data_IF_829106959590
#
_entry.id   IF_829106959590
#
_cell.length_a   1.000
_cell.length_b   1.000
_cell.length_c   1.000
_cell.angle_alpha   90.00
_cell.angle_beta   90.00
_cell.angle_gamma   90.00
#
_symmetry.space_group_name_H-M   'P 1'
#
loop_
_entity.id
_entity.type
_entity.pdbx_description
1 polymer ?
#
# COMPACT_ATOMS: atom_id res chain seq x y z
N UNK A 1 -15.70 14.41 -28.10
CA UNK A 1 -16.35 14.33 -26.08
C UNK A 1 -15.33 12.89 -26.08
N UNK A 2 -14.19 13.43 -25.66
CA UNK A 2 -12.89 12.09 -25.81
C UNK A 2 -13.14 11.21 -24.09
N UNK A 3 -14.44 10.22 -23.92
CA UNK A 3 -14.49 9.53 -22.78
C UNK A 3 -12.64 9.04 -22.09
N UNK A 4 -12.47 10.07 -21.29
CA UNK A 4 -11.32 9.77 -20.48
C UNK A 4 -11.30 8.25 -19.39
N UNK A 5 -11.01 7.62 -19.97
CA UNK A 5 -10.83 6.26 -18.53
C UNK A 5 -10.28 6.61 -17.65
N UNK A 6 -11.30 7.13 -16.39
CA UNK A 6 -10.68 7.27 -15.36
C UNK A 6 -10.49 6.01 -14.61
N UNK A 7 -9.53 5.26 -15.08
CA UNK A 7 -8.36 4.31 -14.77
C UNK A 7 -7.69 4.31 -13.31
N UNK A 8 -8.86 4.32 -12.27
CA UNK A 8 -8.26 4.39 -11.29
C UNK A 8 -7.30 2.73 -11.40
N UNK A 9 -6.24 3.09 -10.54
CA UNK A 9 -5.26 1.73 -10.32
C UNK A 9 -5.11 1.26 -8.68
N UNK A 10 -4.94 0.04 -8.89
CA UNK A 10 -5.80 -0.90 -7.56
C UNK A 10 -4.03 -1.57 -7.56
N UNK A 11 -3.63 -1.45 -6.10
CA UNK A 11 -2.11 -2.11 -5.60
C UNK A 11 -3.13 -3.04 -4.74
N UNK A 12 -2.60 -4.46 -4.95
CA UNK A 12 -2.87 -5.18 -3.84
C UNK A 12 -1.68 -6.08 -3.92
N UNK A 13 -1.22 -5.60 -2.37
CA UNK A 13 0.04 -6.77 -1.57
C UNK A 13 0.12 -7.68 -0.97
N UNK A 14 0.28 -8.59 -0.70
CA UNK A 14 0.83 -9.58 0.30
C UNK A 14 2.21 -9.50 0.81
N UNK A 15 2.23 -9.68 2.68
CA UNK A 15 3.19 -9.73 3.02
C UNK A 15 3.40 -10.49 4.18
N UNK A 16 4.20 -11.42 4.20
CA UNK A 16 4.53 -12.56 5.49
C UNK A 16 5.48 -11.97 6.06
N UNK A 17 5.58 -12.29 7.57
CA UNK A 17 6.67 -12.33 8.26
C UNK A 17 8.08 -13.25 7.79
N UNK A 18 8.66 -12.37 8.20
CA UNK A 18 9.87 -13.65 8.09
C UNK A 18 10.75 -13.76 9.30
N UNK A 19 10.71 -15.02 9.35
CA UNK A 19 11.26 -15.89 10.84
C UNK A 19 10.26 -15.64 11.82
N UNK A 20 8.99 -15.57 12.03
CA UNK A 20 7.86 -15.01 12.98
C UNK A 20 8.56 -13.73 13.65
N UNK A 21 8.78 -12.70 12.76
CA UNK A 21 8.82 -11.18 13.21
C UNK A 21 7.59 -10.03 12.60
N UNK A 22 6.33 -11.01 13.30
CA UNK A 22 5.06 -10.31 13.30
C UNK A 22 5.56 -8.64 13.57
N UNK A 23 5.83 -8.59 14.93
CA UNK A 23 5.53 -6.88 15.39
C UNK A 23 6.40 -6.47 14.31
N UNK A 24 7.37 -6.58 13.71
CA UNK A 24 8.33 -5.92 12.65
C UNK A 24 7.68 -5.42 11.74
N UNK A 25 6.66 -6.48 11.16
CA UNK A 25 6.28 -5.83 9.78
C UNK A 25 4.86 -5.69 10.14
N UNK A 26 4.33 -5.84 11.47
CA UNK A 26 3.47 -5.04 11.81
C UNK A 26 3.57 -3.13 11.95
N UNK A 27 5.13 -2.96 12.28
CA UNK A 27 5.34 -1.77 12.21
C UNK A 27 5.54 -1.34 11.47
N UNK A 28 6.09 -1.99 10.05
CA UNK A 28 6.24 -1.24 8.18
C UNK A 28 4.92 -1.39 7.82
N UNK A 29 4.19 -2.33 7.99
CA UNK A 29 2.62 -2.06 7.09
C UNK A 29 2.21 -0.84 7.81
N UNK A 30 2.57 -0.10 9.25
CA UNK A 30 1.77 0.75 9.85
C UNK A 30 2.15 1.86 9.21
N UNK A 31 3.54 1.88 9.15
CA UNK A 31 4.19 2.91 8.75
C UNK A 31 3.80 3.21 7.00
N UNK A 32 3.95 2.42 6.78
CA UNK A 32 3.69 2.46 4.81
C UNK A 32 2.33 2.50 4.78
N UNK A 33 1.06 2.14 5.38
CA UNK A 33 -0.36 2.86 5.49
C UNK A 33 -0.41 4.04 5.17
N UNK A 34 0.70 4.94 7.03
CA UNK A 34 0.09 6.00 6.88
C UNK A 34 1.37 6.88 5.62
N UNK A 35 2.05 6.70 5.49
CA UNK A 35 3.21 7.27 4.22
C UNK A 35 1.70 7.17 3.02
N UNK A 36 1.62 6.02 3.00
CA UNK A 36 0.65 6.00 1.83
C UNK A 36 -0.47 6.75 1.55
N UNK A 37 -0.90 6.86 2.96
CA UNK A 37 -2.53 7.79 3.06
C UNK A 37 -1.93 9.04 3.12
N UNK A 38 -0.92 9.70 3.07
CA UNK A 38 -0.55 10.75 2.52
C UNK A 38 -0.14 11.35 1.37
N UNK A 39 -0.23 10.03 0.48
CA UNK A 39 0.10 10.55 -1.17
C UNK A 39 -0.61 11.07 -1.43
N UNK A 40 0.03 11.86 -2.77
CA UNK A 40 -0.82 12.38 -3.58
C UNK A 40 -1.59 11.50 -4.07
N UNK A 41 -2.62 11.84 -5.29
CA UNK A 41 -3.14 10.88 -5.79
C UNK A 41 -3.85 9.37 -5.41
N UNK A 42 -3.47 9.14 -4.01
CA UNK A 42 -4.27 8.04 -3.22
C UNK A 42 -5.81 8.47 -2.57
N UNK A 43 -6.46 7.54 -3.55
CA UNK A 43 -8.16 7.75 -2.96
C UNK A 43 -8.13 7.08 -1.67
N UNK A 44 -7.71 5.46 -1.54
CA UNK A 44 -7.76 4.90 -0.32
C UNK A 44 -6.90 3.96 -0.03
N UNK A 45 -6.35 3.76 1.04
CA UNK A 45 -5.17 2.74 1.72
C UNK A 45 -5.57 2.13 2.92
N UNK A 46 -5.56 0.78 2.89
CA UNK A 46 -5.79 -0.12 3.85
C UNK A 46 -4.95 -1.11 4.00
N UNK A 47 -4.61 -1.37 5.32
CA UNK A 47 -3.89 -2.94 5.57
C UNK A 47 -4.50 -3.14 6.54
N UNK A 48 -5.03 -4.90 6.28
CA UNK A 48 -5.44 -6.06 6.91
C UNK A 48 -4.36 -6.68 7.49
N UNK A 49 -4.77 -6.36 8.94
CA UNK A 49 -3.70 -7.60 10.10
C UNK A 49 -4.42 -8.74 9.68
N UNK A 50 -3.72 -9.79 9.42
CA UNK A 50 -4.15 -11.68 9.59
C UNK A 50 -4.64 -11.90 11.33
N UNK A 51 -5.30 -13.00 11.40
CA UNK A 51 -5.83 -13.52 12.52
C UNK A 51 -4.52 -14.35 12.62
N UNK A 52 -3.62 -13.62 13.75
CA UNK A 52 -2.23 -14.84 13.80
C UNK A 52 -2.97 -16.26 13.99
N UNK A 53 -1.79 -17.53 13.78
CA UNK A 53 -0.13 -17.04 13.45
C UNK A 53 -0.08 -17.07 11.68
N UNK A 54 -0.82 -18.08 10.84
CA UNK A 54 -0.04 -18.23 9.46
C UNK A 54 -1.48 -17.38 8.07
N UNK A 55 -1.70 -16.54 8.83
CA UNK A 55 -2.20 -15.27 7.43
C UNK A 55 -1.19 -14.25 6.80
N UNK A 56 -0.87 -13.48 5.73
CA UNK A 56 -0.42 -12.78 5.18
C UNK A 56 -0.88 -11.38 5.55
N UNK A 57 -0.63 -10.06 5.68
CA UNK A 57 -0.74 -8.73 5.85
C UNK A 57 -1.50 -8.22 4.31
N UNK A 58 -2.37 -8.15 4.35
CA UNK A 58 -2.70 -7.92 3.16
C UNK A 58 -2.86 -6.21 3.61
N UNK A 59 -2.28 -5.65 1.96
CA UNK A 59 -2.48 -4.20 2.11
C UNK A 59 -3.06 -4.34 0.64
N UNK A 60 -4.17 -3.19 0.90
CA UNK A 60 -4.87 -2.32 -0.65
C UNK A 60 -4.55 -0.97 -0.52
N UNK A 61 -4.16 -0.26 -2.07
CA UNK A 61 -4.37 1.16 -2.39
C UNK A 61 -4.95 1.67 -3.47
N UNK A 62 -5.75 2.00 -3.13
CA UNK A 62 -6.32 2.65 -4.59
C UNK A 62 -5.96 4.45 -5.32
N UNK A 63 -5.23 3.97 -6.52
CA UNK A 63 -5.00 5.68 -6.41
C UNK A 63 -5.91 6.00 -7.79
N UNK A 64 -5.62 7.49 -7.99
CA UNK A 64 -6.63 7.97 -9.29
C UNK A 64 -5.91 7.29 -10.68
N UNK A 65 -4.76 7.52 -10.62
CA UNK A 65 -4.20 6.69 -12.03
C UNK A 65 -2.68 5.96 -11.54
N UNK A 66 -2.20 5.04 -12.26
CA UNK A 66 -1.25 4.38 -12.23
C UNK A 66 0.19 5.55 -12.12
N UNK A 67 -0.09 6.60 -12.53
CA UNK A 67 1.46 7.31 -12.38
C UNK A 67 1.32 7.86 -10.89
N UNK A 68 0.32 8.14 -10.23
CA UNK A 68 0.43 8.74 -8.80
C UNK A 68 1.44 7.74 -7.87
N UNK A 69 0.63 6.77 -8.44
CA UNK A 69 1.51 5.53 -7.49
C UNK A 69 3.00 5.15 -7.95
N UNK A 70 3.46 5.14 -9.47
CA UNK A 70 5.04 5.30 -9.36
C UNK A 70 5.14 6.79 -9.33
N UNK A 71 4.69 7.68 -8.92
CA UNK A 71 5.68 9.00 -8.43
C UNK A 71 5.83 8.67 -6.77
N UNK A 72 4.55 7.86 -6.14
CA UNK A 72 4.72 7.35 -5.01
C UNK A 72 5.82 6.55 -4.88
N UNK A 73 5.89 5.37 -5.24
CA UNK A 73 7.20 4.65 -5.39
C UNK A 73 8.42 5.79 -5.17
N UNK A 74 8.43 6.74 -5.78
CA UNK A 74 9.99 7.24 -6.62
C UNK A 74 10.01 8.71 -5.03
N UNK A 75 9.12 8.33 -4.76
CA UNK A 75 9.34 9.60 -3.58
C UNK A 75 10.56 8.96 -2.21
N UNK A 76 11.22 9.93 -1.57
CA UNK A 76 11.73 9.81 -0.60
C UNK A 76 11.81 8.68 0.48
N UNK A 77 10.13 8.88 1.21
CA UNK A 77 9.87 7.88 1.81
C UNK A 77 9.55 6.42 1.42
N UNK A 78 9.89 6.26 0.26
CA UNK A 78 10.13 4.98 -0.58
C UNK A 78 11.08 4.10 -1.12
N UNK A 79 12.46 5.01 -0.82
CA UNK A 79 13.83 4.74 -1.15
C UNK A 79 14.70 4.50 0.15
N UNK A 80 13.99 4.28 0.87
CA UNK A 80 14.72 3.47 2.31
C UNK A 80 14.95 2.25 2.15
#
# INVERSE_FOLDING_TARGET
MTMLESGQFTLYATFLAHEGKYAELEAICRETLALTKAAPGVTQAICLEPPKPEKPFVFVSIWQSKDDFQAFLKSPPMQV
#
